data_IF_424807875397
#
_entry.id   IF_424807875397
#
_cell.length_a   1.000
_cell.length_b   1.000
_cell.length_c   1.000
_cell.angle_alpha   90.00
_cell.angle_beta   90.00
_cell.angle_gamma   90.00
#
_symmetry.space_group_name_H-M   'P 1'
#
loop_
_entity.id
_entity.type
_entity.pdbx_description
1 polymer ?
#
# COMPACT_ATOMS: atom_id res chain seq x y z
N UNK A 1 -5.17 31.99 24.68
CA UNK A 1 -4.97 31.34 26.11
C UNK A 1 -3.91 30.58 25.42
N UNK A 2 -2.49 30.27 25.82
CA UNK A 2 -1.61 29.23 25.81
C UNK A 2 -1.66 28.13 26.10
N UNK A 3 -1.60 26.98 25.60
CA UNK A 3 -1.53 25.80 26.01
C UNK A 3 -0.94 25.26 25.99
N UNK A 4 0.31 25.62 27.25
CA UNK A 4 1.77 25.15 27.02
C UNK A 4 1.38 23.61 27.17
N UNK A 5 1.89 22.82 26.15
CA UNK A 5 2.15 21.59 26.75
C UNK A 5 3.24 21.13 27.75
N UNK A 6 2.54 20.59 28.79
CA UNK A 6 3.38 19.57 29.63
C UNK A 6 3.73 18.08 28.98
N UNK A 7 4.98 18.33 28.72
CA UNK A 7 5.47 16.90 27.85
C UNK A 7 6.66 16.68 28.71
N UNK A 8 6.18 16.11 30.14
CA UNK A 8 7.21 15.17 30.35
C UNK A 8 7.82 14.55 29.95
N UNK A 9 9.12 14.37 30.30
CA UNK A 9 10.53 13.37 29.97
C UNK A 9 9.77 11.94 29.99
N UNK A 10 9.34 11.43 28.96
CA UNK A 10 9.56 10.03 29.06
C UNK A 10 10.80 9.25 28.88
N UNK A 11 11.63 9.39 29.87
CA UNK A 11 12.36 8.94 29.60
C UNK A 11 12.38 7.26 29.41
N UNK A 12 13.02 7.32 27.95
CA UNK A 12 12.61 6.02 27.32
C UNK A 12 13.55 5.04 28.06
N UNK A 13 13.52 4.00 28.99
CA UNK A 13 14.12 3.15 29.42
C UNK A 13 14.50 1.82 27.64
N UNK A 14 15.14 2.25 27.16
CA UNK A 14 15.57 1.83 25.80
C UNK A 14 16.30 0.38 26.79
N UNK A 15 15.25 -1.08 26.45
CA UNK A 15 16.38 -1.74 26.65
C UNK A 15 16.88 -1.79 25.22
N UNK A 16 18.15 -2.13 25.29
CA UNK A 16 18.71 -2.50 24.18
C UNK A 16 18.62 -3.62 22.92
N UNK A 17 17.76 -2.96 22.17
CA UNK A 17 16.29 -3.26 21.08
C UNK A 17 17.52 -4.32 20.32
N UNK A 18 17.67 -5.30 20.48
CA UNK A 18 17.97 -6.97 19.60
C UNK A 18 16.32 -6.68 19.16
N UNK A 19 16.18 -7.29 17.87
CA UNK A 19 15.51 -8.23 17.33
C UNK A 19 14.96 -9.58 18.07
N UNK A 20 13.69 -9.51 18.40
CA UNK A 20 13.47 -11.32 19.05
C UNK A 20 13.66 -12.29 18.16
N UNK A 21 14.27 -13.32 18.46
CA UNK A 21 14.61 -14.00 17.78
C UNK A 21 13.17 -14.91 17.27
N UNK A 22 11.95 -14.86 17.63
CA UNK A 22 10.47 -14.67 17.22
C UNK A 22 10.27 -13.75 16.44
N UNK A 23 10.62 -12.46 16.36
CA UNK A 23 10.60 -12.09 15.13
C UNK A 23 11.19 -11.98 13.85
N UNK A 24 12.51 -12.47 13.76
CA UNK A 24 13.13 -13.16 13.10
C UNK A 24 12.80 -14.23 12.02
N UNK A 25 11.99 -15.15 12.77
CA UNK A 25 11.85 -16.28 12.65
C UNK A 25 10.39 -16.44 11.98
N UNK A 26 9.80 -15.50 12.65
CA UNK A 26 8.23 -14.92 11.91
C UNK A 26 8.35 -14.34 10.41
N UNK A 27 9.64 -13.56 10.32
CA UNK A 27 9.55 -13.06 8.63
C UNK A 27 9.74 -13.95 7.73
N UNK A 28 10.90 -14.84 8.41
CA UNK A 28 11.54 -15.86 7.73
C UNK A 28 10.27 -16.74 7.14
N UNK A 29 9.61 -16.92 7.88
CA UNK A 29 8.52 -18.08 7.84
C UNK A 29 7.41 -17.15 6.68
N UNK A 30 7.14 -16.29 6.74
CA UNK A 30 6.26 -15.38 5.85
C UNK A 30 6.87 -15.61 4.73
N UNK A 31 8.44 -15.05 4.96
CA UNK A 31 9.08 -15.02 3.13
C UNK A 31 9.02 -16.66 2.73
N UNK A 32 9.01 -17.42 3.49
CA UNK A 32 9.28 -18.88 2.51
C UNK A 32 7.64 -19.25 2.09
N UNK A 33 6.55 -18.65 2.10
CA UNK A 33 5.47 -18.95 1.49
C UNK A 33 5.08 -18.11 0.47
N UNK A 34 5.36 -18.47 -0.73
CA UNK A 34 5.27 -17.82 -1.68
C UNK A 34 3.36 -17.13 -2.02
N UNK A 35 3.34 -16.52 -1.00
CA UNK A 35 1.98 -15.78 -1.10
C UNK A 35 1.87 -14.57 -2.61
N UNK A 36 1.95 -14.98 -3.62
CA UNK A 36 1.59 -14.44 -4.73
C UNK A 36 0.24 -13.56 -4.76
N UNK A 37 0.00 -12.42 -5.84
CA UNK A 37 -1.71 -12.19 -4.82
C UNK A 37 -2.86 -12.84 -6.11
N UNK A 38 -1.88 -13.33 -6.77
CA UNK A 38 -2.83 -14.13 -7.98
C UNK A 38 -2.97 -15.75 -7.16
N UNK A 39 -2.05 -16.41 -6.74
CA UNK A 39 -2.16 -17.87 -5.89
C UNK A 39 -2.59 -17.59 -4.81
N UNK A 40 -4.20 -17.74 -4.72
CA UNK A 40 -4.71 -17.43 -3.14
C UNK A 40 -4.73 -18.67 -2.43
N UNK A 41 -4.39 -19.91 -2.93
CA UNK A 41 -4.36 -21.09 -2.08
C UNK A 41 -3.16 -20.43 -0.83
N UNK A 42 -1.78 -20.39 -1.52
CA UNK A 42 -0.19 -19.61 -0.79
C UNK A 42 -0.83 -18.16 0.00
N UNK A 43 -1.24 -17.85 -0.75
CA UNK A 43 -2.35 -16.58 0.47
C UNK A 43 -2.95 -16.28 1.51
N UNK A 44 -3.87 -17.42 1.49
CA UNK A 44 -4.69 -18.31 2.11
C UNK A 44 -3.53 -18.83 3.18
N UNK A 45 -2.69 -19.50 2.78
CA UNK A 45 -1.93 -20.07 4.11
C UNK A 45 -0.71 -19.24 4.72
N UNK A 46 -0.45 -18.28 4.37
CA UNK A 46 -0.20 -16.78 5.15
C UNK A 46 -0.64 -16.12 5.79
N UNK A 47 -2.19 -15.97 5.65
CA UNK A 47 -3.09 -15.82 6.40
C UNK A 47 -3.33 -16.95 7.50
N UNK A 48 -3.24 -18.15 7.28
CA UNK A 48 -4.17 -18.91 8.26
C UNK A 48 -2.19 -19.33 9.55
N UNK A 49 -1.50 -19.30 8.80
CA UNK A 49 -0.10 -19.15 9.31
C UNK A 49 -0.08 -17.72 10.60
N UNK A 50 -0.14 -16.44 9.95
CA UNK A 50 -0.32 -15.63 10.54
C UNK A 50 -0.99 -15.20 11.93
N UNK A 51 -2.48 -15.72 11.62
CA UNK A 51 -3.49 -15.92 12.65
C UNK A 51 -3.35 -16.71 13.86
N UNK A 52 -2.59 -18.11 13.34
CA UNK A 52 -2.58 -19.07 14.37
C UNK A 52 -0.86 -18.10 15.21
N UNK A 53 -0.26 -17.78 14.35
CA UNK A 53 0.93 -17.14 14.94
C UNK A 53 0.30 -16.07 16.46
N UNK A 54 -0.35 -15.08 15.64
CA UNK A 54 -0.53 -13.99 16.64
C UNK A 54 -2.02 -14.37 17.58
N UNK A 55 -2.42 -15.70 17.55
CA UNK A 55 -3.37 -16.58 18.64
C UNK A 55 -2.49 -16.63 19.43
N UNK A 56 -1.19 -17.60 19.46
CA UNK A 56 -0.18 -17.79 20.56
C UNK A 56 0.07 -16.82 21.13
N UNK A 57 0.52 -15.49 20.63
CA UNK A 57 0.51 -13.95 21.01
C UNK A 57 -0.36 -13.45 22.80
N UNK A 58 -1.55 -14.27 21.96
CA UNK A 58 -2.66 -13.88 23.15
C UNK A 58 -3.62 -12.44 22.39
N UNK A 59 -3.39 -12.60 20.83
CA UNK A 59 -4.25 -11.71 20.47
C UNK A 59 -5.51 -12.14 19.93
N UNK A 60 -6.43 -11.07 19.90
CA UNK A 60 -7.69 -11.53 19.39
C UNK A 60 -7.91 -11.39 17.96
N UNK A 61 -7.87 -12.34 17.16
CA UNK A 61 -8.28 -12.66 14.89
C UNK A 61 -9.44 -13.01 15.08
N UNK A 62 -9.95 -12.67 13.87
CA UNK A 62 -10.94 -12.63 13.21
C UNK A 62 -10.18 -12.79 11.56
N UNK A 63 -11.15 -14.01 11.17
CA UNK A 63 -10.23 -14.03 9.80
C UNK A 63 -12.14 -13.60 8.73
N UNK A 64 -11.76 -13.07 8.04
CA UNK A 64 -13.13 -13.25 6.80
C UNK A 64 -12.67 -13.99 5.70
N UNK A 65 -13.53 -14.62 4.82
CA UNK A 65 -13.57 -14.73 3.65
C UNK A 65 -14.11 -14.09 2.72
N UNK A 66 -13.39 -13.50 1.58
CA UNK A 66 -14.23 -12.70 0.22
C UNK A 66 -14.65 -13.70 -0.99
N UNK A 67 -15.51 -13.55 -1.64
CA UNK A 67 -16.54 -14.31 -2.09
C UNK A 67 -16.20 -15.06 -3.53
N UNK A 68 -14.21 -14.99 -3.81
CA UNK A 68 -13.35 -15.17 -4.56
C UNK A 68 -12.67 -16.03 -3.83
N UNK A 69 -13.01 -16.44 -2.39
CA UNK A 69 -12.48 -17.71 -1.78
C UNK A 69 -11.48 -17.25 -1.05
N UNK A 70 -10.69 -15.53 -1.36
CA UNK A 70 -9.51 -14.98 -0.71
C UNK A 70 -9.60 -14.77 0.93
N UNK A 71 -9.01 -14.91 1.78
CA UNK A 71 -8.96 -14.83 3.55
C UNK A 71 -8.02 -13.38 3.64
N UNK A 72 -8.66 -12.69 4.60
CA UNK A 72 -8.23 -11.53 4.98
C UNK A 72 -8.05 -11.58 6.53
N UNK A 73 -7.04 -10.75 6.94
CA UNK A 73 -7.31 -11.50 8.80
C UNK A 73 -7.01 -9.52 9.40
N UNK A 74 -7.90 -9.73 10.54
CA UNK A 74 -7.69 -8.56 11.14
C UNK A 74 -7.53 -9.32 12.54
N UNK A 75 -6.78 -8.36 12.88
CA UNK A 75 -6.13 -9.00 14.97
C UNK A 75 -6.45 -7.79 15.37
N UNK A 76 -6.63 -8.02 16.81
CA UNK A 76 -6.45 -6.75 17.74
C UNK A 76 -5.69 -7.50 19.04
N UNK A 77 -5.25 -6.10 19.94
CA UNK A 77 -4.81 -6.44 21.29
C UNK A 77 -6.02 -6.30 22.41
N UNK A 78 -7.18 -6.10 21.79
CA UNK A 78 -8.45 -6.67 22.93
C UNK A 78 -9.74 -6.92 21.85
N UNK A 79 -10.70 -7.50 22.70
CA UNK A 79 -11.70 -7.89 21.64
C UNK A 79 -12.82 -6.78 21.09
N UNK A 80 -12.39 -6.08 20.04
CA UNK A 80 -13.04 -5.11 18.89
C UNK A 80 -12.50 -4.95 18.03
N UNK A 81 -13.31 -4.76 16.79
CA UNK A 81 -13.37 -4.40 15.50
C UNK A 81 -13.08 -2.66 15.26
N UNK A 82 -12.86 -2.02 16.06
CA UNK A 82 -12.26 -1.06 16.49
C UNK A 82 -11.93 -0.03 17.54
N UNK A 83 -10.55 -0.92 17.38
CA UNK A 83 -9.52 0.02 18.40
C UNK A 83 -9.19 1.39 18.38
N UNK A 84 -8.72 1.85 19.26
CA UNK A 84 -8.51 3.20 19.25
C UNK A 84 -7.51 3.63 18.02
N UNK A 85 -6.80 2.56 17.60
CA UNK A 85 -5.13 3.07 16.55
C UNK A 85 -5.68 1.11 15.59
N UNK A 86 -6.00 1.66 14.35
CA UNK A 86 -5.70 1.10 13.46
C UNK A 86 -4.81 0.97 12.35
N UNK A 87 -3.99 -0.47 12.78
CA UNK A 87 -2.44 -0.56 11.77
C UNK A 87 -3.01 -1.34 10.48
N UNK A 88 -2.19 -1.39 9.32
CA UNK A 88 -2.57 -2.20 8.49
C UNK A 88 -1.27 -1.91 7.89
N UNK A 89 -1.15 -3.62 6.66
CA UNK A 89 0.08 -4.28 6.11
C UNK A 89 -0.67 -4.97 5.18
N UNK A 90 0.03 -5.94 4.17
CA UNK A 90 -0.21 -7.04 3.33
C UNK A 90 0.56 -7.57 3.54
N UNK A 91 -0.10 -9.05 3.15
CA UNK A 91 0.36 -10.90 3.19
C UNK A 91 0.94 -11.13 1.95
N UNK A 92 0.69 -10.55 0.71
CA UNK A 92 0.42 -10.93 -0.54
C UNK A 92 2.06 -10.20 -0.52
N UNK A 93 2.34 -10.90 -1.93
CA UNK A 93 3.17 -9.99 -2.69
C UNK A 93 3.41 -10.43 -4.52
N UNK A 94 4.08 -9.82 -4.85
CA UNK A 94 4.50 -9.62 -6.61
C UNK A 94 5.05 -10.93 -6.81
N UNK A 95 4.61 -11.52 -7.95
CA UNK A 95 5.62 -12.45 -8.62
C UNK A 95 6.90 -12.28 -8.17
N UNK A 96 7.96 -13.46 -8.40
CA UNK A 96 9.23 -13.83 -7.32
C UNK A 96 9.56 -13.63 -9.29
N UNK A 97 10.83 -13.32 -9.40
CA UNK A 97 11.47 -13.77 -10.89
C UNK A 97 12.42 -15.06 -10.27
N UNK A 98 12.66 -15.63 -9.47
CA UNK A 98 13.38 -16.88 -9.62
C UNK A 98 12.54 -17.44 -8.24
N UNK A 99 12.54 -18.73 -7.91
CA UNK A 99 12.34 -19.71 -6.80
C UNK A 99 12.58 -19.52 -5.49
N UNK A 100 13.90 -19.02 -5.62
CA UNK A 100 15.19 -18.78 -4.50
C UNK A 100 15.08 -17.61 -3.53
N UNK A 101 14.02 -16.58 -4.57
CA UNK A 101 13.82 -15.46 -3.25
C UNK A 101 12.59 -15.97 -2.64
N UNK A 102 11.96 -16.84 -2.21
CA UNK A 102 11.17 -17.31 -1.14
C UNK A 102 12.42 -18.12 -0.18
N UNK A 103 13.44 -18.27 -0.20
CA UNK A 103 14.08 -18.59 0.88
C UNK A 103 14.62 -17.40 1.65
N UNK A 104 14.85 -17.13 2.45
CA UNK A 104 15.15 -15.81 3.33
C UNK A 104 16.45 -16.11 3.56
N UNK A 105 17.34 -15.17 3.25
CA UNK A 105 18.69 -15.37 3.38
C UNK A 105 19.25 -14.38 4.11
N UNK A 106 19.48 -14.50 5.76
CA UNK A 106 20.31 -13.47 6.30
C UNK A 106 21.72 -13.23 6.37
N UNK A 107 22.06 -11.75 5.76
CA UNK A 107 23.08 -11.37 6.12
C UNK A 107 23.69 -9.82 6.39
N UNK A 108 24.82 -9.68 6.82
CA UNK A 108 25.20 -8.08 7.92
C UNK A 108 23.94 -7.78 8.07
N UNK A 109 22.91 -8.02 9.12
CA UNK A 109 21.70 -7.98 9.54
C UNK A 109 20.58 -7.26 8.66
N UNK A 110 20.65 -8.19 7.56
CA UNK A 110 19.46 -7.60 6.72
C UNK A 110 18.82 -9.41 6.39
N UNK A 111 17.40 -8.91 5.74
CA UNK A 111 16.90 -10.34 5.68
C UNK A 111 16.71 -9.90 4.26
N UNK A 112 17.31 -10.76 3.32
CA UNK A 112 16.76 -11.12 1.73
C UNK A 112 15.34 -11.81 1.47
N UNK A 113 14.71 -11.78 0.70
CA UNK A 113 13.38 -12.42 0.23
C UNK A 113 12.30 -11.73 -0.46
N UNK A 114 11.59 -12.46 -1.06
CA UNK A 114 10.18 -12.07 -1.54
C UNK A 114 9.26 -11.00 -0.48
N UNK A 115 8.76 -10.01 -0.27
CA UNK A 115 7.53 -9.90 1.04
C UNK A 115 9.22 -9.14 1.73
N UNK A 116 10.20 -9.07 1.84
CA UNK A 116 11.06 -8.79 3.20
C UNK A 116 10.70 -7.15 2.84
N UNK A 117 10.49 -6.22 2.24
CA UNK A 117 10.33 -4.70 1.88
C UNK A 117 8.95 -4.23 1.67
N UNK A 118 8.79 -5.41 0.86
CA UNK A 118 6.91 -5.00 0.68
C UNK A 118 5.83 -6.54 0.40
N UNK A 119 4.83 -6.50 2.06
CA UNK A 119 5.18 -5.84 3.29
C UNK A 119 5.02 -6.98 3.92
N UNK A 120 6.02 -7.94 4.21
CA UNK A 120 5.69 -8.87 5.14
C UNK A 120 6.88 -8.35 6.79
N UNK A 121 7.69 -7.57 6.78
CA UNK A 121 8.20 -7.13 7.49
C UNK A 121 7.54 -6.22 8.32
N UNK A 122 6.49 -5.45 7.71
CA UNK A 122 5.43 -4.69 8.47
C UNK A 122 4.40 -5.74 9.04
N UNK A 123 4.28 -6.34 8.43
CA UNK A 123 3.21 -7.21 9.32
C UNK A 123 4.09 -8.34 10.75
N UNK A 124 5.25 -8.41 10.55
CA UNK A 124 5.93 -8.17 12.24
C UNK A 124 5.84 -7.05 12.94
N UNK A 125 6.43 -5.85 12.40
CA UNK A 125 5.68 -5.05 13.06
C UNK A 125 4.44 -4.68 13.74
N UNK A 126 3.22 -4.54 12.42
CA UNK A 126 2.24 -5.08 13.44
C UNK A 126 2.08 -5.57 14.64
N UNK A 127 2.50 -7.08 14.32
CA UNK A 127 2.47 -8.07 15.54
C UNK A 127 3.16 -7.54 16.64
N UNK A 128 4.27 -6.92 16.59
CA UNK A 128 5.02 -6.87 17.93
C UNK A 128 4.23 -5.55 18.74
N UNK A 129 3.69 -4.70 17.54
CA UNK A 129 3.13 -3.02 18.59
C UNK A 129 2.00 -3.74 18.64
N UNK A 130 1.14 -4.35 18.50
CA UNK A 130 -0.11 -5.12 19.14
C UNK A 130 0.07 -5.92 20.46
N UNK A 131 1.42 -6.72 20.67
CA UNK A 131 1.88 -7.23 21.68
C UNK A 131 2.44 -6.26 22.48
N UNK A 132 3.30 -5.46 22.45
CA UNK A 132 3.80 -4.31 23.15
C UNK A 132 2.89 -3.30 23.78
N UNK A 133 2.39 -2.90 23.20
CA UNK A 133 0.87 -1.99 23.45
C UNK A 133 -0.21 -2.30 24.39
N UNK A 134 -0.27 -4.12 24.06
CA UNK A 134 -1.45 -4.50 25.15
C UNK A 134 -1.54 -3.84 26.40
N UNK A 135 -2.69 -3.94 26.98
CA UNK A 135 -3.10 -2.73 28.64
C UNK A 135 -2.69 -1.37 28.25
N UNK A 136 -2.00 -0.90 27.39
CA UNK A 136 -1.97 0.43 27.52
C UNK A 136 -2.33 1.16 26.39
N UNK A 137 -2.34 0.63 24.78
CA UNK A 137 -3.25 1.46 23.97
C UNK A 137 -3.95 0.39 22.94
N UNK A 138 -5.32 0.88 22.93
CA UNK A 138 -5.99 -0.53 22.18
C UNK A 138 -5.63 -0.27 20.45
N UNK A 139 -4.90 -0.95 20.13
CA UNK A 139 -4.64 -1.22 18.68
C UNK A 139 -5.17 -2.62 18.03
N UNK A 140 -5.51 -2.39 16.62
CA UNK A 140 -5.46 -3.53 15.45
C UNK A 140 -5.25 -3.69 14.48
N UNK A 141 -5.12 -4.54 13.95
CA UNK A 141 -4.37 -4.38 12.11
C UNK A 141 -5.14 -5.21 11.75
N UNK A 142 -5.44 -4.83 10.19
CA UNK A 142 -6.20 -5.52 8.82
C UNK A 142 -4.81 -5.93 7.96
N UNK A 143 -4.65 -7.07 7.62
CA UNK A 143 -3.48 -7.60 6.94
C UNK A 143 -4.28 -8.13 5.56
N UNK A 144 -4.00 -6.97 4.80
CA UNK A 144 -4.40 -7.58 3.47
C UNK A 144 -3.90 -7.94 2.79
N UNK A 145 -4.70 -8.79 1.75
CA UNK A 145 -4.04 -10.35 1.02
C UNK A 145 -4.48 -10.01 -0.92
N UNK A 146 -4.51 -8.67 -0.99
CA UNK A 146 -4.26 -8.53 -2.66
C UNK A 146 -3.75 -6.88 -3.05
N UNK A 147 -3.34 -6.20 -2.10
CA UNK A 147 -3.09 -4.96 -2.08
C UNK A 147 -2.09 -4.65 -3.23
N UNK A 148 -1.63 -6.38 -4.21
CA UNK A 148 -0.41 -5.51 -4.93
C UNK A 148 -1.52 -5.64 -6.41
N UNK A 149 -2.46 -5.86 -6.33
CA UNK A 149 -3.41 -6.34 -7.30
C UNK A 149 -4.35 -5.30 -7.18
N UNK A 150 -4.68 -4.22 -5.74
CA UNK A 150 -5.67 -3.28 -6.13
C UNK A 150 -6.34 -3.03 -4.40
N UNK A 151 -6.14 -4.49 -3.53
CA UNK A 151 -6.45 -4.00 -1.97
C UNK A 151 -7.75 -4.00 -1.86
N UNK A 152 -8.60 -5.23 -2.88
CA UNK A 152 -10.04 -5.50 -2.43
C UNK A 152 -10.62 -5.89 -1.28
N UNK A 153 -9.47 -6.29 -0.41
CA UNK A 153 -9.53 -7.38 0.56
C UNK A 153 -9.56 -6.21 2.03
N UNK A 154 -8.85 -5.15 1.87
CA UNK A 154 -8.74 -4.30 3.07
C UNK A 154 -9.78 -3.52 2.53
N UNK A 155 -10.29 -2.75 1.30
CA UNK A 155 -11.58 -2.15 1.13
C UNK A 155 -12.78 -3.21 1.73
N UNK A 156 -12.83 -4.45 1.49
CA UNK A 156 -14.50 -5.52 2.07
C UNK A 156 -14.02 -5.64 3.52
N UNK A 157 -12.90 -5.63 4.36
CA UNK A 157 -12.69 -5.26 5.81
C UNK A 157 -13.09 -3.75 6.27
N UNK A 158 -13.31 -2.66 5.98
CA UNK A 158 -13.49 -1.64 6.16
C UNK A 158 -15.32 -1.86 5.47
N UNK A 159 -16.18 -2.47 4.91
CA UNK A 159 -17.30 -2.53 4.73
C UNK A 159 -17.92 -3.16 5.80
N UNK A 160 -17.32 -4.28 6.04
CA UNK A 160 -17.57 -5.11 7.45
C UNK A 160 -17.68 -4.50 8.60
N UNK A 161 -17.29 -3.43 8.53
CA UNK A 161 -17.47 -2.76 9.85
C UNK A 161 -15.98 -2.39 10.62
N UNK A 162 -14.97 -3.07 10.50
CA UNK A 162 -13.35 -3.28 10.71
C UNK A 162 -12.75 -1.86 10.70
N UNK A 163 -12.44 -1.18 11.68
CA UNK A 163 -11.36 0.35 11.40
C UNK A 163 -11.09 0.69 12.57
N UNK A 164 -10.40 1.96 13.16
CA UNK A 164 -10.15 2.84 14.34
C UNK A 164 -11.31 3.62 14.81
N UNK A 165 -11.32 4.20 15.97
CA UNK A 165 -11.82 5.22 15.99
C UNK A 165 -10.81 6.81 16.53
N UNK A 166 -9.62 6.83 16.41
CA UNK A 166 -8.92 7.87 16.43
C UNK A 166 -7.77 8.13 14.97
N UNK A 167 -7.05 7.16 14.98
CA UNK A 167 -5.94 7.54 14.23
C UNK A 167 -5.72 5.65 13.10
N UNK A 168 -5.38 5.95 11.52
CA UNK A 168 -4.86 5.11 11.05
C UNK A 168 -3.30 5.15 11.07
N UNK A 169 -2.72 3.89 10.76
CA UNK A 169 -1.37 4.04 10.45
C UNK A 169 -0.93 2.62 9.56
N UNK A 170 -0.72 3.25 8.29
CA UNK A 170 -0.22 2.54 6.90
C UNK A 170 1.26 1.89 7.15
N UNK A 171 1.60 0.84 7.40
CA UNK A 171 2.72 0.68 7.42
C UNK A 171 2.90 -0.39 5.93
N UNK A 172 3.14 0.28 5.15
CA UNK A 172 3.93 0.19 2.97
C UNK A 172 4.50 1.71 2.43
N UNK A 173 5.73 1.30 3.21
CA UNK A 173 6.38 2.30 2.87
C UNK A 173 7.89 2.14 3.13
N UNK A 174 8.44 2.91 2.47
CA UNK A 174 10.17 2.42 2.32
C UNK A 174 11.16 3.28 2.98
N UNK A 175 12.33 3.16 3.56
CA UNK A 175 13.51 4.45 3.29
C UNK A 175 12.97 5.20 4.78
N UNK A 176 12.65 4.56 6.04
CA UNK A 176 12.32 5.43 7.02
C UNK A 176 11.55 6.94 6.52
N UNK A 177 10.26 6.42 5.83
CA UNK A 177 9.55 7.73 5.23
C UNK A 177 8.34 7.70 5.87
N UNK A 178 7.88 9.35 5.98
CA UNK A 178 6.52 9.83 6.32
C UNK A 178 6.27 10.06 4.59
N UNK A 179 5.33 9.49 4.67
CA UNK A 179 4.72 9.39 3.25
C UNK A 179 3.53 10.21 3.50
N UNK A 180 3.22 11.66 2.77
CA UNK A 180 2.04 12.34 2.71
C UNK A 180 1.48 12.17 1.04
N UNK A 181 1.81 11.72 0.09
CA UNK A 181 1.45 12.16 -1.02
C UNK A 181 1.47 10.57 -1.68
N UNK A 182 0.47 10.36 -2.48
CA UNK A 182 0.50 9.04 -3.18
C UNK A 182 -0.46 8.88 -4.25
N UNK A 183 -0.30 8.60 -5.19
CA UNK A 183 -0.90 8.86 -6.53
C UNK A 183 -2.26 7.74 -6.68
N UNK A 184 -2.95 8.64 -6.88
CA UNK A 184 -4.41 7.27 -7.58
C UNK A 184 -3.83 6.53 -8.57
N UNK A 185 -4.32 5.10 -8.98
CA UNK A 185 -4.11 4.33 -9.74
C UNK A 185 -5.71 3.74 -10.62
N UNK A 186 -5.59 3.93 -11.73
CA UNK A 186 -7.07 3.23 -12.21
C UNK A 186 -6.40 2.53 -13.67
N UNK A 187 -6.91 1.34 -13.88
CA UNK A 187 -6.91 0.71 -15.29
C UNK A 187 -7.80 0.71 -15.94
N UNK A 188 -7.93 0.94 -17.50
CA UNK A 188 -9.14 0.82 -18.60
C UNK A 188 -9.00 -0.27 -19.61
N UNK A 189 -9.85 -0.39 -20.00
CA UNK A 189 -9.76 -1.16 -20.96
C UNK A 189 -11.13 -0.15 -22.08
N UNK A 190 -10.43 -0.06 -23.18
CA UNK A 190 -10.75 0.59 -24.34
C UNK A 190 -10.79 -0.02 -25.62
N UNK A 191 -11.98 0.19 -26.47
CA UNK A 191 -12.18 -0.71 -27.88
C UNK A 191 -12.24 0.36 -29.06
N UNK A 192 -11.97 -0.40 -30.24
CA UNK A 192 -12.32 0.73 -31.17
C UNK A 192 -12.75 -0.53 -32.56
N UNK A 193 -13.91 0.06 -32.89
CA UNK A 193 -14.38 -0.98 -33.81
C UNK A 193 -14.29 -0.17 -35.51
N UNK A 194 -13.97 -0.78 -36.54
CA UNK A 194 -13.52 0.39 -37.92
C UNK A 194 -14.89 -0.33 -38.75
N UNK A 195 -15.58 -0.02 -39.85
CA UNK A 195 -16.18 -0.62 -40.37
C UNK A 195 -15.10 -1.18 -41.83
N UNK A 196 -15.71 -2.43 -42.60
CA UNK A 196 -14.96 -3.24 -42.78
C UNK A 196 -14.91 -2.95 -44.60
N UNK A 197 -13.61 -2.43 -44.84
CA UNK A 197 -13.03 -1.53 -46.08
C UNK A 197 -12.10 -2.57 -47.10
N UNK A 198 -12.12 -2.43 -48.21
CA UNK A 198 -11.15 -3.33 -49.13
C UNK A 198 -10.59 -2.07 -49.57
N UNK A 199 -9.07 -2.91 -48.88
CA UNK A 199 -7.53 -1.41 -48.49
C UNK A 199 -7.24 -1.09 -50.17
N UNK A 200 -7.48 -2.02 -51.56
CA UNK A 200 -7.44 -1.15 -52.52
C UNK A 200 -8.39 -0.59 -53.03
N UNK A 201 -9.30 -0.24 -52.00
CA UNK A 201 -10.93 0.17 -53.03
C UNK A 201 -11.11 1.81 -52.56
N UNK A 202 -10.10 2.57 -51.26
CA UNK A 202 -10.02 3.04 -50.38
C UNK A 202 -9.39 4.67 -50.59
N UNK A 203 -9.85 5.84 -51.20
CA UNK A 203 -9.23 6.96 -51.72
C UNK A 203 -8.63 7.41 -50.09
N UNK A 204 -7.04 7.24 -49.89
CA UNK A 204 -6.66 7.21 -48.44
C UNK A 204 -5.91 5.96 -48.12
N UNK A 205 -6.06 6.16 -46.28
CA UNK A 205 -5.51 5.13 -45.86
C UNK A 205 -6.81 4.65 -44.87
N UNK A 206 -6.51 3.33 -45.47
CA UNK A 206 -7.95 2.49 -44.92
C UNK A 206 -8.28 2.70 -43.23
N UNK A 207 -9.31 2.79 -42.81
CA UNK A 207 -9.75 2.71 -41.33
C UNK A 207 -8.57 1.51 -40.34
N UNK A 208 -8.08 1.45 -39.71
CA UNK A 208 -7.50 0.76 -39.03
C UNK A 208 -7.31 0.86 -37.41
N UNK A 209 -8.36 0.05 -36.55
CA UNK A 209 -8.92 0.38 -35.05
C UNK A 209 -7.61 0.18 -34.08
N UNK A 210 -6.39 -0.55 -34.85
CA UNK A 210 -5.01 -0.37 -34.06
C UNK A 210 -4.60 1.06 -34.04
N UNK A 211 -4.82 1.63 -35.32
CA UNK A 211 -3.91 2.60 -35.35
C UNK A 211 -4.84 4.04 -35.08
N UNK A 212 -5.98 3.57 -35.14
CA UNK A 212 -7.33 4.82 -34.12
C UNK A 212 -7.43 4.68 -32.31
N UNK A 213 -6.80 3.08 -32.07
CA UNK A 213 -6.19 3.25 -30.71
C UNK A 213 -5.33 4.19 -30.08
N UNK A 214 -4.17 3.80 -31.03
CA UNK A 214 -2.77 4.73 -30.63
C UNK A 214 -2.66 6.10 -31.05
N UNK A 215 -3.74 6.51 -31.86
CA UNK A 215 -3.97 7.83 -32.03
C UNK A 215 -4.73 8.76 -30.63
N UNK A 216 -5.86 7.90 -30.55
CA UNK A 216 -6.38 8.54 -29.41
C UNK A 216 -5.62 8.34 -27.85
N UNK A 217 -5.01 7.38 -27.78
CA UNK A 217 -4.07 7.61 -27.06
C UNK A 217 -3.03 8.86 -26.63
N UNK A 218 -2.64 8.83 -27.94
CA UNK A 218 -1.42 9.96 -28.20
C UNK A 218 -2.38 11.34 -27.62
N UNK A 219 -3.24 11.38 -28.22
CA UNK A 219 -4.06 12.75 -28.08
C UNK A 219 -4.40 12.67 -26.42
N UNK A 220 -4.85 11.77 -25.67
CA UNK A 220 -5.03 11.78 -24.60
C UNK A 220 -4.13 11.75 -23.57
N UNK A 221 -2.62 11.56 -23.95
CA UNK A 221 -1.42 11.59 -23.01
C UNK A 221 -0.93 12.87 -22.98
N UNK A 222 -1.27 13.61 -24.36
CA UNK A 222 -0.60 15.06 -24.89
C UNK A 222 -1.74 16.07 -23.97
N UNK A 223 -2.96 15.82 -23.22
CA UNK A 223 -3.84 16.54 -22.52
C UNK A 223 -3.41 16.42 -20.89
N UNK A 224 -3.22 15.06 -20.73
CA UNK A 224 -2.84 15.01 -19.24
C UNK A 224 -2.27 16.13 -18.77
N UNK A 225 -3.14 16.76 -17.70
CA UNK A 225 -2.67 17.86 -16.51
C UNK A 225 -0.94 17.87 -16.50
N UNK A 226 -0.20 17.70 -16.42
CA UNK A 226 1.11 18.41 -16.02
C UNK A 226 1.30 19.45 -14.68
N UNK A 227 2.09 18.89 -13.44
CA UNK A 227 1.59 19.91 -12.78
C UNK A 227 2.84 20.58 -12.23
N UNK A 228 2.63 22.40 -12.03
CA UNK A 228 4.04 23.22 -11.92
C UNK A 228 5.38 22.62 -11.80
N UNK A 229 5.46 21.67 -10.37
CA UNK A 229 6.49 21.18 -9.74
C UNK A 229 7.66 20.24 -11.14
N UNK A 230 7.11 19.75 -11.70
CA UNK A 230 7.22 18.85 -13.04
C UNK A 230 7.74 17.61 -12.46
N UNK A 231 7.59 17.37 -11.14
CA UNK A 231 7.80 15.98 -10.46
C UNK A 231 6.51 15.05 -10.27
N UNK A 232 5.07 15.27 -9.24
CA UNK A 232 4.15 15.11 -9.29
C UNK A 232 3.04 16.08 -10.28
N UNK A 233 2.85 14.63 -11.15
CA UNK A 233 1.82 15.13 -11.90
C UNK A 233 0.64 13.46 -12.70
N UNK A 234 -0.09 13.64 -13.26
CA UNK A 234 -0.32 12.41 -13.85
C UNK A 234 0.33 11.93 -14.65
N UNK A 235 0.17 10.67 -14.94
CA UNK A 235 0.45 9.20 -15.95
C UNK A 235 0.05 8.98 -16.35
N UNK A 236 0.07 8.69 -17.81
CA UNK A 236 -0.82 7.07 -18.84
C UNK A 236 0.37 6.31 -19.03
N UNK A 237 0.32 5.00 -19.26
CA UNK A 237 0.83 4.23 -19.58
C UNK A 237 0.27 3.36 -20.75
N UNK A 238 0.50 2.61 -21.67
CA UNK A 238 0.01 1.70 -22.46
C UNK A 238 0.25 0.41 -21.56
N UNK A 239 -0.44 -0.23 -21.33
CA UNK A 239 -0.20 -1.93 -20.93
C UNK A 239 0.11 -2.91 -21.54
N UNK A 240 -1.16 -2.87 -22.91
CA UNK A 240 -1.46 -3.83 -23.45
C UNK A 240 -2.05 -3.44 -25.00
N UNK A 241 -2.28 -3.29 -26.19
CA UNK A 241 -2.82 -3.11 -27.44
C UNK A 241 -3.14 -4.99 -28.08
N UNK A 242 -4.15 -4.82 -28.09
CA UNK A 242 -4.43 -5.90 -29.06
C UNK A 242 -5.46 -6.18 -30.38
N UNK A 243 -5.71 -7.38 -31.34
CA UNK A 243 -6.36 -6.61 -32.07
C UNK A 243 -6.39 -7.22 -33.58
N UNK A 244 -7.44 -6.90 -33.86
CA UNK A 244 -7.25 -6.75 -35.93
C UNK A 244 -7.48 -5.46 -36.52
N UNK A 245 -7.71 -5.39 -37.88
CA UNK A 245 -7.57 -3.92 -38.63
C UNK A 245 -8.92 -3.01 -38.12
N UNK A 246 -10.07 -4.53 -37.98
CA UNK A 246 -11.26 -4.36 -37.45
C UNK A 246 -11.89 -3.75 -36.30
N UNK A 247 -11.30 -4.18 -35.34
CA UNK A 247 -11.56 -4.60 -33.96
C UNK A 247 -10.30 -4.46 -33.27
N UNK A 248 -9.74 -3.77 -32.11
CA UNK A 248 -9.22 -3.77 -31.32
C UNK A 248 -9.48 -3.31 -29.84
N UNK A 249 -8.34 -3.77 -28.83
CA UNK A 249 -8.95 -3.49 -27.78
C UNK A 249 -7.39 -2.59 -27.29
N UNK A 250 -7.38 -2.02 -26.00
CA UNK A 250 -6.01 -1.23 -25.02
C UNK A 250 -6.59 -1.46 -24.15
N UNK A 251 -5.41 -1.75 -23.32
CA UNK A 251 -5.54 -1.34 -21.46
C UNK A 251 -4.60 -0.43 -21.70
N UNK A 252 -5.07 0.76 -20.83
CA UNK A 252 -4.26 1.44 -19.86
C UNK A 252 -4.02 1.74 -18.58
N UNK A 253 -2.61 2.26 -18.00
CA UNK A 253 -2.92 2.41 -16.99
C UNK A 253 -2.73 4.01 -16.22
N UNK A 254 -3.74 4.78 -15.63
CA UNK A 254 -3.57 5.76 -15.20
C UNK A 254 -3.34 5.96 -13.52
N UNK A 255 -2.66 6.84 -13.11
CA UNK A 255 -1.68 7.53 -12.63
C UNK A 255 -2.12 8.93 -12.30
N UNK A 256 -3.34 8.60 -11.28
CA UNK A 256 -3.35 10.41 -10.64
C UNK A 256 -2.71 11.22 -9.61
N UNK A 257 -2.45 11.91 -9.52
CA UNK A 257 -1.94 12.69 -8.99
C UNK A 257 -2.47 14.33 -7.69
N UNK A 258 -3.83 13.71 -7.95
CA UNK A 258 -4.89 14.50 -7.04
C UNK A 258 -5.81 13.84 -6.80
N UNK A 259 -6.95 13.69 -5.88
CA UNK A 259 -7.92 13.62 -5.54
C UNK A 259 -9.32 14.01 -6.57
N UNK A 260 -10.06 12.64 -6.82
CA UNK A 260 -11.20 13.37 -7.99
C UNK A 260 -10.50 13.59 -9.47
N UNK A 261 -9.09 13.28 -9.65
CA UNK A 261 -8.56 13.32 -10.85
C UNK A 261 -8.73 12.39 -12.31
N UNK A 262 -9.74 11.60 -11.88
CA UNK A 262 -9.78 10.25 -12.58
C UNK A 262 -10.75 10.64 -13.60
N UNK A 263 -11.73 11.87 -12.96
CA UNK A 263 -12.87 12.22 -13.40
C UNK A 263 -12.78 13.07 -14.93
N UNK A 264 -11.91 13.55 -14.61
CA UNK A 264 -10.96 14.61 -15.86
C UNK A 264 -10.74 13.71 -16.54
N UNK A 265 -9.63 12.75 -16.51
CA UNK A 265 -9.09 11.84 -17.16
C UNK A 265 -10.47 10.63 -18.02
N UNK A 266 -11.34 9.97 -17.39
CA UNK A 266 -12.45 9.40 -17.86
C UNK A 266 -13.01 10.58 -19.25
N UNK A 267 -13.54 11.85 -18.73
CA UNK A 267 -13.93 12.76 -19.86
C UNK A 267 -13.08 12.93 -20.91
N UNK A 268 -11.63 13.00 -20.90
CA UNK A 268 -10.97 13.23 -21.79
C UNK A 268 -10.45 11.70 -22.76
N UNK A 269 -10.67 10.68 -22.01
CA UNK A 269 -10.77 9.15 -22.56
C UNK A 269 -12.20 8.81 -23.61
N UNK A 270 -13.29 9.39 -22.96
CA UNK A 270 -15.10 9.15 -23.81
C UNK A 270 -14.80 10.34 -25.11
N UNK A 271 -13.84 11.72 -24.88
CA UNK A 271 -14.09 12.31 -26.03
C UNK A 271 -13.26 12.32 -27.05
N UNK A 272 -12.01 11.57 -26.59
CA UNK A 272 -11.07 11.03 -27.37
C UNK A 272 -11.54 9.59 -28.35
N UNK A 273 -11.80 8.56 -27.83
CA UNK A 273 -11.96 7.13 -27.95
C UNK A 273 -13.33 6.92 -28.77
N UNK A 274 -14.09 8.02 -28.49
CA UNK A 274 -15.90 8.16 -29.19
C UNK A 274 -16.62 7.19 -27.69
N UNK A 275 -16.41 6.19 -26.95
CA UNK A 275 -16.69 4.76 -26.01
C UNK A 275 -16.93 5.54 -25.16
N UNK A 276 -17.35 4.72 -23.80
CA UNK A 276 -17.20 4.45 -22.46
C UNK A 276 -15.97 3.84 -22.32
N UNK A 277 -15.15 4.03 -21.41
CA UNK A 277 -14.20 3.99 -20.80
C UNK A 277 -14.01 2.51 -20.15
N UNK A 278 -14.14 1.23 -20.15
CA UNK A 278 -14.21 0.22 -19.11
C UNK A 278 -13.07 -0.06 -18.14
N UNK A 279 -13.47 0.04 -16.81
CA UNK A 279 -12.61 0.72 -15.30
C UNK A 279 -12.77 -0.61 -15.10
N UNK A 280 -11.47 -0.98 -15.13
CA UNK A 280 -11.31 -2.79 -14.28
C UNK A 280 -10.99 -2.60 -13.03
N UNK A 281 -10.25 -1.36 -12.38
CA UNK A 281 -10.18 -1.01 -11.01
C UNK A 281 -9.84 0.36 -10.82
N UNK A 282 -10.23 0.91 -9.80
CA UNK A 282 -9.80 2.72 -9.80
C UNK A 282 -9.38 2.51 -8.04
N UNK A 283 -8.66 3.24 -7.47
CA UNK A 283 -8.03 3.70 -5.85
C UNK A 283 -7.86 5.29 -6.03
N UNK A 284 -8.39 6.23 -5.31
CA UNK A 284 -8.02 7.34 -5.48
C UNK A 284 -6.92 7.64 -4.53
N UNK A 285 -6.11 8.68 -5.34
CA UNK A 285 -4.74 9.76 -4.54
C UNK A 285 -5.32 9.86 -3.13
N UNK A 286 -4.19 9.62 -1.81
CA UNK A 286 -4.26 10.14 -1.04
C UNK A 286 -3.41 10.93 -0.43
N UNK A 287 -3.61 12.11 -0.09
CA UNK A 287 -2.84 13.59 -0.01
C UNK A 287 -3.42 14.05 1.56
N UNK A 288 -2.46 13.56 2.85
CA UNK A 288 -2.77 14.17 3.60
C UNK A 288 -2.20 15.63 3.83
N UNK A 289 -2.64 16.13 4.69
CA UNK A 289 -2.14 17.50 4.68
C UNK A 289 -1.10 17.45 5.76
N UNK A 290 -0.21 18.16 5.51
CA UNK A 290 0.94 17.90 6.52
C UNK A 290 1.61 18.91 7.50
N UNK A 291 0.26 19.57 7.76
CA UNK A 291 0.22 20.68 8.97
C UNK A 291 -0.61 19.81 9.75
N UNK A 292 -1.27 18.70 9.33
CA UNK A 292 -1.94 18.01 10.56
C UNK A 292 -1.11 17.50 12.06
N UNK A 293 -1.82 17.93 13.31
CA UNK A 293 -0.60 17.44 14.06
C UNK A 293 -0.48 16.08 14.43
N UNK A 294 -0.84 15.10 14.27
CA UNK A 294 -0.50 13.93 14.24
C UNK A 294 1.34 13.82 13.05
N UNK A 295 0.88 13.95 12.05
CA UNK A 295 2.19 14.05 11.17
C UNK A 295 2.97 15.04 11.46
N UNK A 296 3.14 16.23 12.44
CA UNK A 296 3.97 17.04 12.86
C UNK A 296 4.67 16.30 13.64
N UNK A 297 3.64 16.23 14.89
CA UNK A 297 4.25 15.38 15.91
C UNK A 297 4.98 14.12 15.64
N UNK A 298 4.44 13.15 15.05
CA UNK A 298 5.20 12.15 14.41
C UNK A 298 6.82 12.62 13.91
N UNK A 299 6.87 13.17 12.97
CA UNK A 299 8.27 13.88 12.69
C UNK A 299 8.81 14.58 13.54
N UNK A 300 8.64 15.20 14.60
CA UNK A 300 9.65 15.30 15.88
C UNK A 300 9.73 14.49 16.76
N UNK A 301 8.94 13.55 16.82
CA UNK A 301 9.68 11.96 17.39
C UNK A 301 10.24 11.48 16.07
N UNK A 302 10.80 11.52 15.20
CA UNK A 302 11.45 11.02 14.24
C UNK A 302 12.86 11.83 14.36
N UNK A 303 12.85 13.38 14.16
CA UNK A 303 13.93 13.51 14.47
C UNK A 303 14.80 14.23 15.58
N UNK A 304 14.16 13.40 16.98
CA UNK A 304 14.60 13.47 18.03
C UNK A 304 15.13 12.23 18.46
N UNK A 305 14.41 10.89 17.81
CA UNK A 305 15.45 9.42 17.85
C UNK A 305 16.78 9.88 17.22
N UNK A 306 16.50 10.04 15.95
CA UNK A 306 17.53 9.77 14.83
C UNK A 306 18.02 11.43 14.57
N UNK A 307 18.66 12.42 15.57
CA UNK A 307 18.84 13.35 14.87
C UNK A 307 19.79 13.54 13.73
N UNK A 308 20.95 12.53 13.27
CA UNK A 308 21.59 12.65 12.32
C UNK A 308 20.98 12.30 10.83
N UNK A 309 19.60 11.98 10.79
CA UNK A 309 19.05 11.01 9.77
C UNK A 309 18.03 12.74 9.00
N UNK A 310 17.90 13.00 7.98
CA UNK A 310 16.82 14.02 7.43
C UNK A 310 15.45 13.66 7.49
N UNK A 311 14.66 13.68 7.60
CA UNK A 311 13.16 13.05 8.03
C UNK A 311 12.39 14.53 7.46
N UNK A 312 12.20 14.18 6.04
CA UNK A 312 11.32 14.92 5.80
C UNK A 312 9.99 14.10 4.98
N UNK A 313 8.89 14.93 4.57
CA UNK A 313 7.51 13.95 4.13
C UNK A 313 8.24 14.09 2.30
N UNK A 314 7.87 12.57 1.97
CA UNK A 314 7.72 11.94 1.15
C UNK A 314 6.03 11.79 0.22
N UNK A 315 7.11 11.74 -1.33
CA UNK A 315 5.92 11.73 -1.77
C UNK A 315 5.85 10.42 -2.73
N UNK A 316 4.91 9.92 -2.62
CA UNK A 316 4.98 8.25 -3.35
C UNK A 316 4.25 8.17 -4.90
N UNK A 317 5.20 7.80 -5.59
CA UNK A 317 4.15 7.71 -6.80
C UNK A 317 3.49 6.47 -7.22
N UNK A 318 3.73 5.37 -6.57
CA UNK A 318 2.55 4.13 -6.41
C UNK A 318 1.39 5.02 -5.46
N UNK A 319 0.84 3.58 -4.95
CA UNK A 319 -0.11 3.44 -4.01
C UNK A 319 -0.46 2.13 -3.14
N UNK A 320 -0.59 2.58 -1.93
CA UNK A 320 -0.55 1.70 -1.08
C UNK A 320 -2.48 1.32 -0.34
N UNK A 321 -2.58 0.76 0.21
CA UNK A 321 -4.21 0.67 0.92
C UNK A 321 -4.12 1.48 1.80
N UNK A 322 -3.54 2.65 2.06
CA UNK A 322 -4.03 3.94 2.41
C UNK A 322 -5.59 4.67 1.43
N UNK A 323 -5.35 4.34 -0.29
CA UNK A 323 -6.50 4.68 -0.77
C UNK A 323 -8.04 4.20 -0.36
N UNK A 324 -8.07 2.97 0.68
CA UNK A 324 -9.42 2.62 1.05
C UNK A 324 -9.18 2.75 2.16
N UNK A 325 -8.57 3.03 3.08
CA UNK A 325 -8.27 3.10 4.62
C UNK A 325 -9.20 4.83 4.64
N UNK A 326 -8.34 6.02 3.86
CA UNK A 326 -9.17 7.23 4.15
C UNK A 326 -10.46 7.06 3.96
N UNK A 327 -11.22 6.18 3.51
CA UNK A 327 -12.50 6.22 3.24
C UNK A 327 -13.50 6.00 5.29
N UNK A 328 -12.69 6.39 6.42
CA UNK A 328 -12.41 6.20 7.51
C UNK A 328 -12.68 7.30 8.15
N UNK A 329 -12.05 8.30 7.25
CA UNK A 329 -11.83 9.96 7.55
C UNK A 329 -11.60 11.00 8.82
N UNK A 330 -10.47 9.50 8.90
CA UNK A 330 -9.46 9.92 10.24
C UNK A 330 -8.01 10.10 9.90
N UNK A 331 -7.27 11.11 11.31
CA UNK A 331 -6.26 10.89 10.81
C UNK A 331 -5.42 10.05 10.33
N UNK A 332 -4.31 10.32 9.67
CA UNK A 332 -3.52 9.09 8.87
C UNK A 332 -1.69 9.59 8.79
N UNK A 333 -1.33 8.00 8.91
CA UNK A 333 0.54 7.66 8.94
C UNK A 333 0.28 7.16 8.15
N UNK A 334 1.43 7.27 7.33
CA UNK A 334 1.78 6.45 5.96
C UNK A 334 3.90 6.15 6.17
N UNK A 335 4.11 5.45 6.89
CA UNK A 335 4.96 5.20 7.37
C UNK A 335 5.73 3.54 6.76
N UNK A 336 7.29 3.61 6.61
CA UNK A 336 8.14 2.67 6.36
C UNK A 336 9.12 2.52 6.67
N UNK A 337 9.56 1.09 7.27
CA UNK A 337 11.16 0.89 8.34
C UNK A 337 12.73 0.63 6.98
N UNK A 338 13.42 0.87 7.38
CA UNK A 338 14.97 1.05 6.55
C UNK A 338 14.83 -0.44 5.97
N UNK A 339 14.00 -0.56 4.65
CA UNK A 339 13.79 -1.81 3.62
C UNK A 339 13.94 -1.29 2.12
N UNK A 340 14.08 -1.94 1.75
CA UNK A 340 14.52 -1.18 0.06
C UNK A 340 14.24 -2.37 -0.51
N UNK A 341 14.64 -2.46 -2.56
CA UNK A 341 14.34 -3.00 -3.43
C UNK A 341 12.84 -4.17 -3.47
N UNK A 342 11.75 -3.31 -3.03
CA UNK A 342 10.41 -3.63 -3.42
C UNK A 342 10.54 -3.94 -4.88
N UNK A 343 9.66 -5.22 -5.20
CA UNK A 343 9.81 -5.88 -6.37
C UNK A 343 10.79 -6.47 -6.87
N UNK A 344 11.95 -6.15 -6.57
CA UNK A 344 13.47 -6.36 -7.28
C UNK A 344 13.51 -8.01 -6.91
N UNK A 345 14.77 -8.34 -7.61
CA UNK A 345 15.47 -9.75 -7.19
C UNK A 345 16.22 -9.67 -5.72
N UNK A 346 16.64 -8.46 -5.45
CA UNK A 346 17.61 -8.12 -4.30
C UNK A 346 16.76 -7.48 -3.13
N UNK A 347 15.85 -7.41 -3.18
CA UNK A 347 14.52 -7.29 -1.53
C UNK A 347 15.16 -7.24 -0.49
N UNK A 348 15.33 -6.20 0.47
CA UNK A 348 15.64 -6.79 1.54
C UNK A 348 15.26 -6.03 3.11
N UNK A 349 14.91 -6.10 4.55
CA UNK A 349 14.71 -5.12 5.37
C UNK A 349 15.90 -4.94 6.22
N UNK A 350 16.27 -4.18 6.70
CA UNK A 350 17.64 -4.02 8.16
C UNK A 350 16.67 -4.39 9.32
N UNK A 351 16.85 -5.79 9.87
CA UNK A 351 16.55 -5.96 11.07
C UNK A 351 16.27 -5.16 12.14
N UNK A 352 17.14 -4.67 12.39
CA UNK A 352 17.52 -3.59 13.96
C UNK A 352 15.86 -2.71 13.31
N UNK A 353 15.72 -2.01 12.62
CA UNK A 353 14.93 -1.54 11.92
C UNK A 353 13.50 -1.49 12.29
N UNK A 354 13.21 -2.80 12.32
CA UNK A 354 12.04 -3.05 12.83
C UNK A 354 11.32 -2.84 14.06
N UNK A 355 13.07 -2.76 15.18
CA UNK A 355 12.79 -2.88 16.48
C UNK A 355 12.65 -1.13 16.88
N UNK A 356 13.32 -0.58 16.08
CA UNK A 356 14.14 0.95 15.96
C UNK A 356 12.30 1.42 15.74
N UNK A 357 11.58 1.18 14.59
CA UNK A 357 10.43 1.89 14.50
C UNK A 357 9.57 1.12 15.59
N UNK A 358 9.30 0.03 15.84
CA UNK A 358 8.01 -0.27 16.83
C UNK A 358 8.67 0.61 18.20
N UNK A 359 9.53 0.87 18.56
CA UNK A 359 9.81 1.53 19.89
C UNK A 359 9.39 2.62 19.60
N UNK A 360 9.68 3.41 18.74
CA UNK A 360 9.00 4.75 18.22
C UNK A 360 7.76 4.78 17.76
N UNK A 361 6.94 4.07 16.92
CA UNK A 361 5.52 4.34 17.09
C UNK A 361 5.23 3.88 18.72
N UNK A 362 5.67 3.10 19.09
CA UNK A 362 4.84 2.54 20.35
C UNK A 362 5.31 4.07 21.53
N UNK A 363 6.25 4.51 21.21
CA UNK A 363 6.32 5.90 22.50
C UNK A 363 5.44 7.03 22.47
N UNK A 364 5.39 6.93 20.65
CA UNK A 364 4.32 7.79 19.95
C UNK A 364 3.06 7.84 20.57
N UNK A 365 2.36 6.40 20.41
CA UNK A 365 0.50 6.03 20.85
C UNK A 365 0.50 6.04 22.27
N UNK A 366 1.47 5.66 23.11
CA UNK A 366 1.57 5.67 24.71
C UNK A 366 1.64 7.37 24.84
N UNK A 367 2.25 8.33 24.27
CA UNK A 367 2.20 9.17 24.47
C UNK A 367 0.94 10.05 24.16
N UNK A 368 -0.07 9.57 23.03
CA UNK A 368 -0.90 10.21 22.66
C UNK A 368 -2.55 9.51 23.26
N UNK A 369 -2.63 8.44 23.51
CA UNK A 369 -3.40 7.64 23.51
C UNK A 369 -3.35 6.78 24.85
N UNK A 370 -2.69 6.54 25.78
CA UNK A 370 -2.61 6.04 26.92
C UNK A 370 -3.79 6.29 27.30
N UNK A 371 -4.58 4.81 28.27
CA UNK A 371 -5.52 5.35 29.36
C UNK A 371 -4.72 5.49 30.57
#
# INVERSE_FOLDING_TARGET
MRVVSLWAAVVFAVGTGRASDGDVARLKRLIEIPSVSSNIVEVNRAVDFLSAELRKDGLWCKVETMGDGRRVLFAANGETCRPDVLLSAHVDVVPAMDRSQFVPRCEKGRIYGRGASDCKEHVVLCARLMRELKGKVSVGAIFGSDEEIGGASTAFMIDKGYGASKLVIVLDSEQFAITTRQKGLARYVLEKTVPPTHSGMVKGVPPNALQELIRCYDSVAAKIPGYEDGTWRDVMTLERIEGTRRKAEMEICVRCAKFGGFAEVEKLLRSEFGSEPRCLRKGEAVLLDETQPYLVDFRECMRRKWPERKVDFYHLNSSTDARHLQRLKLPMLILGVDARGAHTATEYVNIVSIVEYAELIAGYLIGHFSR
#
